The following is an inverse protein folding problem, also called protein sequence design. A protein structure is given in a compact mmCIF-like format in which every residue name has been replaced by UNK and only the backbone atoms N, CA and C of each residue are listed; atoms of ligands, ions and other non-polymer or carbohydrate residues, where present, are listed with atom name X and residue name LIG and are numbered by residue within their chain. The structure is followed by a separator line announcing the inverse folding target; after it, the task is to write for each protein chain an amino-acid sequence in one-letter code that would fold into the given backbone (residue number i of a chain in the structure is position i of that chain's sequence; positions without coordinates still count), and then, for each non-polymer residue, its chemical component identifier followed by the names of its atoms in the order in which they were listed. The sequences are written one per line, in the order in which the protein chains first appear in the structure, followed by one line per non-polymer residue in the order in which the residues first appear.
data_IF_962746011884
#
_entry.id   IF_962746011884
#
_cell.length_a   1.000
_cell.length_b   1.000
_cell.length_c   1.000
_cell.angle_alpha   90.00
_cell.angle_beta   90.00
_cell.angle_gamma   90.00
#
_symmetry.space_group_name_H-M   'P 1'
#
loop_
_entity.id
_entity.type
_entity.pdbx_description
1 polymer ?
#
# COMPACT_ATOMS: atom_id res chain seq x y z
N UNK A 1 7.94 48.73 -14.14
CA UNK A 1 9.55 47.92 -14.18
C UNK A 1 8.98 46.81 -13.50
N UNK A 2 8.24 45.35 -13.48
CA UNK A 2 8.14 44.39 -12.91
C UNK A 2 9.19 43.53 -12.99
N UNK A 3 9.83 43.63 -11.68
CA UNK A 3 11.10 42.69 -11.75
C UNK A 3 10.20 41.41 -11.37
N UNK A 4 11.18 40.69 -12.44
CA UNK A 4 10.92 38.92 -12.64
C UNK A 4 11.49 38.54 -11.31
N UNK A 5 10.89 37.92 -10.20
CA UNK A 5 11.67 37.42 -9.40
C UNK A 5 11.18 35.55 -9.77
N UNK A 6 12.39 35.11 -10.89
CA UNK A 6 13.25 34.13 -10.74
C UNK A 6 13.41 33.05 -9.30
N UNK A 7 12.01 32.65 -8.80
CA UNK A 7 12.32 32.10 -8.00
C UNK A 7 11.19 30.55 -8.11
N UNK A 8 10.35 30.72 -9.20
CA UNK A 8 9.43 29.38 -9.30
C UNK A 8 10.01 28.19 -9.86
N UNK A 9 10.97 28.32 -10.85
CA UNK A 9 11.24 26.94 -11.22
C UNK A 9 12.17 25.63 -10.51
N UNK A 10 12.91 25.62 -9.49
CA UNK A 10 13.63 25.54 -8.91
C UNK A 10 13.02 24.05 -7.90
N UNK A 11 11.77 24.45 -7.77
CA UNK A 11 10.79 23.58 -6.81
C UNK A 11 11.15 22.00 -7.18
N UNK A 12 11.10 21.72 -8.79
CA UNK A 12 10.10 20.69 -9.77
C UNK A 12 11.75 20.09 -10.21
N UNK A 13 13.26 20.14 -10.18
CA UNK A 13 13.58 19.34 -10.86
C UNK A 13 14.25 18.36 -10.19
N UNK A 14 14.01 18.27 -8.65
CA UNK A 14 14.73 16.87 -7.80
C UNK A 14 14.42 15.64 -8.41
N UNK A 15 15.37 15.21 -8.56
CA UNK A 15 15.54 13.23 -8.60
C UNK A 15 15.16 12.30 -7.60
N UNK A 16 13.71 12.19 -7.46
CA UNK A 16 13.56 11.67 -6.54
C UNK A 16 13.18 10.46 -6.23
N UNK A 17 14.02 9.86 -5.29
CA UNK A 17 14.21 8.36 -4.91
C UNK A 17 13.89 7.99 -3.90
N UNK A 18 12.31 8.57 -3.53
CA UNK A 18 12.25 7.73 -2.23
C UNK A 18 10.80 7.16 -2.66
N UNK A 19 10.61 5.91 -0.97
CA UNK A 19 9.69 4.74 -1.50
C UNK A 19 8.15 5.42 -1.79
N UNK A 20 8.36 6.31 -1.93
CA UNK A 20 6.79 7.57 -1.92
C UNK A 20 6.65 8.78 -1.89
N UNK A 21 5.82 9.64 -1.91
CA UNK A 21 5.07 9.45 -3.30
C UNK A 21 6.45 9.08 -4.48
N UNK A 22 6.21 8.01 -5.48
CA UNK A 22 6.99 8.15 -6.38
C UNK A 22 6.88 9.53 -7.66
N UNK A 23 7.59 9.13 -8.54
CA UNK A 23 7.54 10.79 -9.75
C UNK A 23 6.47 9.98 -10.93
N UNK A 24 4.92 10.78 -11.11
CA UNK A 24 4.31 10.73 -11.93
C UNK A 24 4.91 11.16 -13.44
N UNK A 25 4.74 9.76 -13.88
CA UNK A 25 5.05 9.98 -15.52
C UNK A 25 4.22 10.94 -16.63
N UNK A 26 4.57 11.61 -17.14
CA UNK A 26 3.80 12.69 -18.30
C UNK A 26 2.76 12.20 -18.74
N UNK A 27 2.26 11.04 -19.42
CA UNK A 27 1.15 10.75 -20.02
C UNK A 27 0.22 10.60 -18.93
N UNK A 28 0.29 10.43 -17.57
CA UNK A 28 -0.46 10.16 -16.46
C UNK A 28 -0.98 11.18 -15.98
N UNK A 29 -0.08 12.73 -16.14
CA UNK A 29 0.00 13.99 -15.67
C UNK A 29 -1.32 14.55 -16.69
N UNK A 30 -0.84 14.28 -18.14
CA UNK A 30 -1.80 14.88 -18.89
C UNK A 30 -2.89 14.05 -18.94
N UNK A 31 -3.18 13.08 -18.33
CA UNK A 31 -4.59 12.57 -18.50
C UNK A 31 -5.01 13.00 -17.19
N UNK A 32 -4.56 13.58 -16.13
CA UNK A 32 -5.51 14.04 -14.92
C UNK A 32 -5.64 15.69 -15.64
N UNK A 33 -5.03 16.00 -16.71
CA UNK A 33 -5.49 17.37 -17.39
C UNK A 33 -6.54 17.41 -18.15
N UNK A 34 -7.12 16.37 -18.36
CA UNK A 34 -8.72 16.41 -19.39
C UNK A 34 -9.91 16.96 -18.87
N UNK A 35 -10.58 17.39 -19.34
CA UNK A 35 -12.16 17.88 -18.97
C UNK A 35 -12.49 16.92 -18.16
N UNK A 36 -12.83 17.25 -16.33
CA UNK A 36 -13.91 16.88 -16.14
C UNK A 36 -15.01 16.61 -16.35
N UNK A 37 -15.90 15.38 -16.04
CA UNK A 37 -17.57 15.66 -15.87
C UNK A 37 -17.99 15.35 -14.21
N UNK A 38 -19.36 15.50 -14.92
CA UNK A 38 -20.21 15.12 -12.84
C UNK A 38 -20.40 14.24 -12.72
N UNK A 39 -19.27 13.35 -11.83
CA UNK A 39 -19.47 11.28 -11.57
C UNK A 39 -20.58 11.36 -11.27
N UNK A 40 -21.63 12.06 -10.87
CA UNK A 40 -23.11 11.55 -10.11
C UNK A 40 -23.85 11.62 -10.81
N UNK A 41 -23.78 12.41 -11.97
CA UNK A 41 -24.78 12.31 -13.22
C UNK A 41 -24.65 11.62 -14.90
N UNK A 42 -23.28 11.57 -14.71
CA UNK A 42 -22.40 11.20 -15.88
C UNK A 42 -22.65 9.45 -15.87
N UNK A 43 -23.18 8.97 -16.06
CA UNK A 43 -23.42 7.82 -16.19
C UNK A 43 -22.40 6.67 -17.17
N UNK A 44 -21.69 7.33 -17.78
CA UNK A 44 -20.58 6.83 -18.94
C UNK A 44 -19.08 6.71 -17.47
N UNK A 45 -19.44 7.45 -16.91
CA UNK A 45 -17.99 7.68 -15.88
C UNK A 45 -18.62 6.41 -15.34
N UNK A 46 -19.10 5.81 -14.87
CA UNK A 46 -19.78 4.67 -14.00
C UNK A 46 -18.81 3.03 -14.65
N UNK A 47 -19.31 3.16 -15.99
CA UNK A 47 -18.62 2.25 -16.90
C UNK A 47 -16.98 2.50 -17.05
N UNK A 48 -16.60 3.62 -16.83
CA UNK A 48 -14.99 4.18 -16.98
C UNK A 48 -14.60 3.68 -15.45
N UNK A 49 -14.88 4.05 -14.65
CA UNK A 49 -14.61 3.78 -13.37
C UNK A 49 -14.80 2.18 -13.13
N UNK A 50 -15.94 1.16 -13.78
CA UNK A 50 -16.02 0.12 -13.19
C UNK A 50 -15.01 -0.89 -13.88
N UNK A 51 -14.52 0.05 -15.14
CA UNK A 51 -13.42 -0.36 -15.91
C UNK A 51 -12.29 -0.56 -15.69
N UNK A 52 -11.78 0.54 -14.89
CA UNK A 52 -10.58 0.79 -13.98
C UNK A 52 -10.58 -0.15 -13.20
N UNK A 53 -11.62 -0.44 -12.50
CA UNK A 53 -11.39 -1.36 -11.20
C UNK A 53 -11.33 -2.98 -11.79
N UNK A 54 -11.48 -3.15 -12.88
CA UNK A 54 -11.34 -4.40 -13.20
C UNK A 54 -10.13 -4.47 -14.15
N UNK A 55 -9.47 -3.27 -14.89
CA UNK A 55 -8.05 -3.91 -14.94
C UNK A 55 -7.12 -3.63 -13.68
N UNK A 56 -7.34 -2.98 -12.35
CA UNK A 56 -6.46 -3.76 -11.41
C UNK A 56 -7.05 -4.69 -11.19
N UNK A 57 -8.06 -5.32 -10.94
CA UNK A 57 -8.26 -6.42 -10.54
C UNK A 57 -7.83 -7.78 -11.41
N UNK A 58 -7.38 -7.61 -12.91
CA UNK A 58 -6.53 -8.47 -13.60
C UNK A 58 -5.00 -8.24 -13.21
N UNK A 59 -4.48 -7.50 -12.75
CA UNK A 59 -2.94 -7.23 -12.30
C UNK A 59 -3.02 -7.84 -11.05
N UNK A 60 -3.88 -7.46 -9.92
CA UNK A 60 -4.03 -8.27 -8.60
C UNK A 60 -4.40 -9.78 -8.52
N UNK A 61 -4.77 -10.23 -9.70
CA UNK A 61 -5.14 -11.61 -9.90
C UNK A 61 -6.09 -11.71 -9.04
N UNK A 62 -7.77 -11.26 -9.23
CA UNK A 62 -8.57 -11.11 -8.84
C UNK A 62 -10.17 -11.19 -9.56
N UNK A 63 -11.09 -11.84 -9.00
CA UNK A 63 -12.41 -11.93 -9.96
C UNK A 63 -13.33 -10.85 -8.74
N UNK A 64 -12.48 -10.58 -7.73
CA UNK A 64 -13.48 -10.44 -6.69
C UNK A 64 -13.97 -8.45 -6.94
N UNK A 65 -14.69 -7.91 -5.98
CA UNK A 65 -15.19 -6.43 -5.84
C UNK A 65 -13.69 -5.68 -5.65
N UNK A 66 -13.53 -4.79 -6.63
CA UNK A 66 -11.96 -3.98 -6.52
C UNK A 66 -13.29 -2.90 -6.36
N UNK A 67 -12.50 -1.54 -5.53
CA UNK A 67 -13.16 -0.13 -5.42
C UNK A 67 -11.80 0.39 -5.34
N UNK A 68 -11.86 1.59 -6.01
CA UNK A 68 -11.08 3.40 -5.62
C UNK A 68 -11.81 4.29 -4.95
N UNK A 69 -11.27 4.48 -3.88
CA UNK A 69 -11.71 5.34 -2.55
C UNK A 69 -10.82 6.70 -3.00
N UNK A 70 -11.48 7.54 -2.78
CA UNK A 70 -10.85 9.29 -2.66
C UNK A 70 -10.16 8.88 -1.04
N UNK A 71 -8.99 8.98 -1.03
CA UNK A 71 -8.08 9.60 -0.04
C UNK A 71 -7.19 8.41 -0.62
N UNK A 72 -5.91 8.68 0.47
CA UNK A 72 -4.23 7.63 0.15
C UNK A 72 -4.81 6.99 0.66
N UNK A 73 -3.58 5.56 0.56
CA UNK A 73 -3.72 4.25 1.36
C UNK A 73 -4.22 4.29 2.57
N UNK A 74 -3.60 5.32 3.52
CA UNK A 74 -4.11 4.97 4.49
C UNK A 74 -5.68 4.97 4.91
N UNK A 75 -6.11 5.51 4.41
CA UNK A 75 -7.57 5.36 4.34
C UNK A 75 -8.32 3.75 4.34
N UNK A 76 -7.38 3.63 2.99
CA UNK A 76 -8.12 1.84 2.77
C UNK A 76 -7.36 1.07 4.20
N UNK A 77 -6.47 1.56 4.93
CA UNK A 77 -6.00 0.66 6.18
C UNK A 77 -7.14 0.72 6.84
N UNK A 78 -7.71 2.29 7.32
CA UNK A 78 -8.20 2.47 8.79
C UNK A 78 -9.94 2.22 8.10
N UNK A 79 -10.15 2.15 6.91
CA UNK A 79 -11.59 1.97 6.35
C UNK A 79 -12.06 0.61 6.83
N UNK A 80 -10.57 -0.57 6.22
CA UNK A 80 -11.21 -2.32 6.22
C UNK A 80 -10.92 -2.48 7.80
N UNK A 81 -9.87 -1.47 8.91
CA UNK A 81 -10.47 -1.68 10.25
C UNK A 81 -11.67 -1.77 10.97
N UNK A 82 -12.25 -0.05 10.39
CA UNK A 82 -13.62 0.35 10.45
C UNK A 82 -15.04 -0.83 10.71
N UNK A 83 -14.77 -1.02 9.20
CA UNK A 83 -15.55 -2.44 8.77
C UNK A 83 -16.09 -3.08 9.34
N UNK A 84 -14.62 -3.86 9.42
CA UNK A 84 -14.37 -5.11 10.08
C UNK A 84 -14.76 -5.56 12.14
N UNK A 85 -13.92 -4.22 11.95
CA UNK A 85 -14.29 -3.76 13.96
C UNK A 85 -15.80 -4.19 14.63
N UNK A 86 -16.35 -4.81 15.76
CA UNK A 86 -16.87 -4.29 16.87
C UNK A 86 -16.48 -4.57 17.73
N UNK A 87 -17.21 -3.98 18.99
CA UNK A 87 -16.39 -3.97 20.49
C UNK A 87 -16.43 -4.87 20.98
N UNK A 88 -15.20 -5.54 21.47
CA UNK A 88 -14.56 -6.55 21.63
C UNK A 88 -13.98 -7.52 21.22
N UNK A 89 -14.07 -6.95 19.55
CA UNK A 89 -13.76 -8.34 18.53
C UNK A 89 -12.02 -8.54 18.40
N UNK A 90 -11.49 -9.24 18.93
CA UNK A 90 -10.34 -10.00 18.82
C UNK A 90 -9.65 -9.99 17.37
N UNK A 91 -8.50 -9.00 17.48
CA UNK A 91 -7.77 -9.11 16.29
C UNK A 91 -6.41 -9.31 16.18
N UNK A 92 -5.97 -10.07 15.16
CA UNK A 92 -4.18 -10.49 15.44
C UNK A 92 -3.42 -9.48 14.57
N UNK A 93 -2.59 -8.80 15.01
CA UNK A 93 -1.56 -7.77 14.61
C UNK A 93 -0.46 -8.61 14.37
N UNK A 94 0.16 -8.58 13.13
CA UNK A 94 1.32 -9.44 12.34
C UNK A 94 2.38 -8.38 12.78
N UNK A 95 2.58 -8.02 13.68
CA UNK A 95 4.08 -6.91 13.79
C UNK A 95 5.45 -7.50 13.66
N UNK A 96 6.14 -7.18 12.44
CA UNK A 96 7.03 -6.67 11.88
C UNK A 96 7.76 -5.80 11.03
N UNK A 97 7.33 -4.69 11.25
CA UNK A 97 7.56 -3.74 10.68
C UNK A 97 6.57 -2.26 11.46
N UNK A 98 7.19 -1.46 10.88
CA UNK A 98 6.41 -0.16 11.43
C UNK A 98 5.11 0.03 11.27
N UNK A 99 5.01 -0.27 9.71
CA UNK A 99 2.88 -0.10 9.09
C UNK A 99 2.56 -0.97 9.64
N UNK A 100 2.89 -2.72 9.86
CA UNK A 100 2.67 -3.84 11.02
C UNK A 100 2.01 -3.62 12.19
N UNK A 101 2.91 -2.98 12.69
CA UNK A 101 2.54 -2.39 14.13
C UNK A 101 1.44 -1.25 14.38
N UNK A 102 1.52 -0.30 13.13
CA UNK A 102 0.44 0.60 13.09
C UNK A 102 -1.01 0.57 13.17
N UNK A 103 -1.23 -1.13 12.58
CA UNK A 103 -2.64 -1.01 12.58
C UNK A 103 -3.28 -1.48 13.98
N UNK A 104 -2.66 -1.56 14.46
CA UNK A 104 -3.27 -1.32 16.32
C UNK A 104 -3.96 -0.03 16.78
N UNK A 105 -3.36 0.82 16.28
CA UNK A 105 -4.39 2.49 16.01
C UNK A 105 -5.53 2.17 15.76
N UNK A 106 -5.64 1.51 14.79
CA UNK A 106 -7.42 1.69 13.99
C UNK A 106 -7.79 0.57 14.60
N UNK A 107 -7.20 -0.76 15.31
CA UNK A 107 -8.54 -1.53 15.74
C UNK A 107 -8.86 -0.72 16.72
N UNK A 108 -7.88 -0.41 17.63
CA UNK A 108 -8.18 0.75 19.31
C UNK A 108 -9.14 1.38 19.04
N UNK A 109 -9.38 2.36 17.89
CA UNK A 109 -10.09 3.45 17.37
C UNK A 109 -11.37 2.83 17.45
N UNK A 110 -11.87 1.53 16.72
CA UNK A 110 -12.70 0.80 16.35
C UNK A 110 -12.90 -0.30 17.97
N UNK A 111 -12.73 0.03 19.00
CA UNK A 111 -12.64 -0.80 20.21
C UNK A 111 -12.67 -2.10 19.94
N UNK A 112 -11.39 -2.68 18.97
CA UNK A 112 -11.50 -3.89 18.95
C UNK A 112 -10.51 -4.27 19.88
N UNK A 113 -9.99 -5.65 20.74
CA UNK A 113 -8.81 -6.43 21.07
C UNK A 113 -7.57 -7.12 20.26
N UNK A 114 -6.63 -5.64 20.67
CA UNK A 114 -5.63 -6.19 19.92
C UNK A 114 -4.60 -7.48 20.43
N UNK A 115 -3.89 -8.46 19.72
CA UNK A 115 -3.11 -9.46 20.01
C UNK A 115 -2.28 -9.00 18.98
N UNK A 116 -0.89 -9.33 19.26
CA UNK A 116 0.68 -8.83 18.42
C UNK A 116 0.79 -10.31 18.40
N UNK A 117 1.24 -10.75 16.80
CA UNK A 117 2.20 -11.89 16.59
C UNK A 117 3.29 -10.93 15.93
N UNK A 118 4.45 -11.00 16.67
CA UNK A 118 5.63 -10.29 16.55
C UNK A 118 6.95 -10.55 16.38
N UNK A 119 7.35 -10.26 15.35
CA UNK A 119 8.65 -10.46 14.54
C UNK A 119 9.96 -9.71 14.89
N UNK A 120 11.03 -9.88 14.43
CA UNK A 120 12.11 -9.08 14.35
C UNK A 120 11.78 -7.91 13.06
N UNK A 121 12.07 -6.72 12.83
CA UNK A 121 11.69 -6.01 11.75
C UNK A 121 13.05 -5.96 11.12
N UNK A 122 13.95 -6.87 10.73
CA UNK A 122 14.80 -7.12 9.47
C UNK A 122 14.62 -8.41 9.36
N UNK A 123 13.61 -9.07 9.56
CA UNK A 123 13.04 -10.30 8.96
C UNK A 123 11.82 -10.75 8.46
N UNK A 124 11.61 -11.44 7.44
CA UNK A 124 10.38 -11.82 7.14
C UNK A 124 9.80 -12.79 8.44
N UNK A 125 7.75 -12.79 8.40
CA UNK A 125 7.21 -13.83 9.08
C UNK A 125 7.59 -15.09 9.34
N UNK A 126 8.37 -15.88 10.14
CA UNK A 126 8.53 -17.39 10.26
C UNK A 126 7.21 -17.75 10.35
N UNK A 127 6.76 -18.51 9.13
CA UNK A 127 5.65 -19.14 8.94
C UNK A 127 5.24 -20.42 9.96
N UNK A 128 6.43 -21.12 10.83
CA UNK A 128 6.29 -21.83 11.49
C UNK A 128 6.19 -21.48 13.01
N UNK A 129 6.67 -20.30 13.09
CA UNK A 129 6.26 -19.55 14.00
C UNK A 129 4.54 -19.17 14.36
N UNK A 130 5.06 -18.56 13.35
CA UNK A 130 3.02 -17.93 13.29
C UNK A 130 2.27 -19.47 13.52
N UNK A 131 2.41 -20.55 12.41
CA UNK A 131 2.07 -21.73 12.73
C UNK A 131 1.51 -22.27 14.43
N UNK A 132 2.78 -22.11 15.09
CA UNK A 132 2.78 -22.66 16.23
C UNK A 132 1.87 -21.58 17.29
N UNK A 133 1.81 -20.50 17.35
CA UNK A 133 1.24 -19.09 17.70
C UNK A 133 -0.30 -19.86 17.81
N UNK A 134 -0.45 -19.77 16.71
CA UNK A 134 -2.39 -19.84 16.52
C UNK A 134 -2.84 -21.27 16.54
N UNK A 135 -1.66 -22.47 16.54
CA UNK A 135 -2.37 -23.27 17.24
C UNK A 135 -2.23 -23.51 18.84
N UNK A 136 -2.27 -22.47 19.57
CA UNK A 136 -1.88 -22.19 20.59
C UNK A 136 -3.70 -20.99 21.14
N UNK A 137 -3.60 -20.08 20.23
CA UNK A 137 -4.43 -19.22 19.91
C UNK A 137 -4.85 -18.59 18.48
N UNK A 138 -6.16 -19.18 18.18
CA UNK A 138 -6.59 -18.51 16.89
C UNK A 138 -8.07 -18.16 17.02
N UNK A 139 -8.81 -17.72 17.98
CA UNK A 139 -10.34 -16.98 18.13
C UNK A 139 -9.73 -15.39 17.99
N UNK A 140 -9.00 -15.24 16.86
CA UNK A 140 -9.67 -14.05 15.90
C UNK A 140 -10.81 -13.83 14.80
N UNK A 141 -10.87 -12.46 15.08
CA UNK A 141 -11.82 -12.27 13.44
C UNK A 141 -11.34 -11.92 12.74
N UNK A 142 -10.16 -11.51 12.17
CA UNK A 142 -9.59 -10.98 11.08
C UNK A 142 -8.06 -10.76 11.46
N UNK A 143 -6.74 -10.57 10.99
CA UNK A 143 -5.18 -10.60 10.81
C UNK A 143 -4.86 -9.40 10.45
N UNK A 144 -4.01 -8.37 10.56
CA UNK A 144 -4.03 -7.79 9.66
C UNK A 144 -2.16 -7.62 9.83
N UNK A 145 -1.76 -7.30 7.88
CA UNK A 145 -0.44 -7.96 7.52
C UNK A 145 0.21 -6.71 6.55
N UNK A 146 1.32 -6.36 7.14
CA UNK A 146 1.60 -5.49 5.90
C UNK A 146 3.03 -6.81 4.35
N UNK A 147 2.26 -6.28 3.81
CA UNK A 147 2.98 -7.23 2.46
C UNK A 147 4.80 -6.69 1.88
N UNK A 148 4.64 -5.38 2.23
CA UNK A 148 5.97 -4.57 2.34
C UNK A 148 6.35 -3.57 3.30
N UNK A 149 6.87 -3.61 3.85
CA UNK A 149 6.93 -2.63 5.22
C UNK A 149 8.09 -1.51 4.58
N UNK A 150 7.36 -0.46 4.26
CA UNK A 150 8.44 0.53 3.37
C UNK A 150 9.34 0.83 4.48
N UNK A 151 9.30 1.27 5.81
CA UNK A 151 10.28 1.49 6.65
C UNK A 151 11.29 0.83 6.91
N UNK A 152 11.06 -0.67 6.47
CA UNK A 152 12.47 -2.12 6.93
C UNK A 152 12.74 -2.31 5.05
N UNK A 153 11.80 -2.31 4.21
CA UNK A 153 12.17 -3.11 2.97
C UNK A 153 11.59 -4.73 3.41
N UNK A 154 10.95 -5.04 4.85
CA UNK A 154 10.72 -6.74 4.59
C UNK A 154 9.56 -6.73 3.86
N UNK A 155 9.78 -7.87 2.76
CA UNK A 155 8.81 -8.50 2.08
C UNK A 155 8.56 -9.74 2.82
N UNK A 156 7.08 -9.82 2.95
CA UNK A 156 6.27 -10.98 3.57
C UNK A 156 5.58 -11.77 2.48
N UNK A 157 5.85 -13.35 3.05
CA UNK A 157 5.38 -13.98 1.59
C UNK A 157 3.79 -14.56 2.35
N UNK A 158 3.05 -13.80 1.52
CA UNK A 158 1.13 -14.12 1.63
C UNK A 158 0.83 -15.24 0.80
N UNK A 159 1.82 -15.45 0.15
CA UNK A 159 1.58 -16.86 -0.42
C UNK A 159 1.08 -18.28 0.47
N UNK A 160 2.13 -18.12 1.89
CA UNK A 160 2.06 -18.91 2.62
C UNK A 160 0.83 -18.12 4.31
N UNK A 161 1.35 -17.20 4.00
CA UNK A 161 0.71 -16.49 5.67
C UNK A 161 -0.87 -16.34 5.63
N UNK A 162 -1.44 -16.48 4.78
CA UNK A 162 -3.08 -16.10 4.68
C UNK A 162 -3.59 -17.04 4.20
N UNK A 163 -3.02 -18.27 2.97
CA UNK A 163 -3.53 -19.50 3.38
C UNK A 163 -3.94 -19.92 4.62
N UNK A 164 -2.52 -20.23 5.30
CA UNK A 164 -2.46 -20.11 6.72
C UNK A 164 -3.30 -19.95 7.64
N UNK A 165 -3.66 -18.12 7.68
CA UNK A 165 -4.51 -18.01 8.27
C UNK A 165 -6.54 -18.00 8.47
N UNK A 166 -6.77 -18.46 7.13
CA UNK A 166 -7.68 -19.24 6.63
C UNK A 166 -8.35 -20.70 7.00
N UNK A 167 -7.04 -21.05 7.41
CA UNK A 167 -6.86 -22.68 8.13
C UNK A 167 -7.99 -22.72 9.12
N UNK A 168 -7.32 -21.33 9.90
CA UNK A 168 -7.59 -21.29 11.53
C UNK A 168 -9.26 -20.55 11.12
N UNK A 169 -9.91 -19.80 10.10
CA UNK A 169 -11.37 -19.11 9.75
C UNK A 169 -10.80 -17.69 10.16
N UNK A 170 -9.58 -17.48 10.18
CA UNK A 170 -9.34 -15.90 10.29
C UNK A 170 -9.34 -15.13 9.11
N UNK A 171 -9.91 -13.53 8.80
CA UNK A 171 -10.04 -13.01 7.83
C UNK A 171 -8.84 -12.44 7.48
N UNK A 172 -8.45 -12.33 6.06
CA UNK A 172 -6.96 -11.63 5.94
C UNK A 172 -7.04 -10.30 5.63
N UNK A 173 -6.43 -9.15 6.06
CA UNK A 173 -5.99 -7.47 5.97
C UNK A 173 -4.92 -7.04 5.42
N UNK A 174 -4.87 -7.17 3.95
CA UNK A 174 -3.29 -6.51 3.61
C UNK A 174 -3.22 -5.59 2.95
N UNK A 175 -2.20 -4.79 3.87
CA UNK A 175 -1.31 -4.04 3.18
C UNK A 175 -0.84 -3.97 2.34
N UNK A 176 -0.74 -3.88 1.18
CA UNK A 176 -0.32 -3.61 -0.07
C UNK A 176 0.17 -2.52 -1.11
N UNK A 177 -0.05 -1.49 -0.14
CA UNK A 177 0.40 0.01 -0.58
C UNK A 177 1.51 -0.05 -0.94
N UNK A 178 2.83 -0.48 -0.53
CA UNK A 178 4.14 -0.52 -1.00
C UNK A 178 4.34 -1.45 -2.07
N UNK A 179 3.84 -2.80 -1.96
CA UNK A 179 4.04 -4.01 -2.67
C UNK A 179 3.38 -4.01 -4.09
N UNK A 180 2.02 -3.35 -3.81
CA UNK A 180 1.26 -3.66 -5.27
C UNK A 180 1.55 -3.00 -6.43
N UNK A 181 1.80 -3.91 -7.57
CA UNK A 181 2.31 -3.47 -8.73
C UNK A 181 4.10 -3.90 -8.66
N UNK A 182 4.33 -3.70 -7.33
CA UNK A 182 5.58 -3.60 -7.58
C UNK A 182 6.27 -4.93 -7.47
N UNK A 183 5.67 -5.64 -6.84
CA UNK A 183 5.83 -6.96 -5.71
C UNK A 183 4.43 -8.44 -6.52
N UNK A 184 4.77 -9.37 -6.69
CA UNK A 184 3.90 -10.10 -7.11
C UNK A 184 2.69 -10.05 -5.47
N UNK A 185 1.16 -9.95 -6.42
CA UNK A 185 0.23 -10.46 -5.64
C UNK A 185 -1.02 -11.15 -6.37
N UNK A 186 -1.51 -11.98 -5.63
CA UNK A 186 -2.36 -12.86 -6.17
C UNK A 186 -3.21 -13.09 -4.96
N UNK A 187 -4.66 -12.65 -5.26
CA UNK A 187 -5.20 -12.30 -4.23
C UNK A 187 -6.31 -13.19 -4.50
N UNK A 188 -6.66 -14.01 -5.53
CA UNK A 188 -7.92 -15.08 -5.29
C UNK A 188 -6.81 -16.27 -4.45
N UNK A 189 -5.62 -16.63 -5.30
CA UNK A 189 -4.88 -17.80 -5.41
C UNK A 189 -4.72 -17.96 -3.90
N UNK A 190 -3.91 -16.61 -3.16
CA UNK A 190 -3.15 -16.29 -1.73
C UNK A 190 -4.08 -16.49 -0.84
N UNK A 191 -6.19 -16.23 -1.29
CA UNK A 191 -7.12 -16.49 -0.38
C UNK A 191 -7.14 -14.58 0.55
N UNK A 192 -6.49 -13.74 -0.25
CA UNK A 192 -6.55 -12.89 0.43
C UNK A 192 -8.03 -12.26 0.95
N UNK A 193 -8.66 -11.92 2.07
CA UNK A 193 -9.98 -11.03 2.07
C UNK A 193 -9.82 -9.64 1.69
N UNK A 194 -9.32 -8.93 2.78
CA UNK A 194 -9.21 -7.67 1.86
C UNK A 194 -7.78 -7.16 1.22
N UNK A 195 -7.58 -6.60 -0.11
CA UNK A 195 -5.98 -6.37 -0.20
C UNK A 195 -6.29 -4.84 -0.62
N UNK A 196 -5.47 -4.07 0.13
CA UNK A 196 -5.35 -2.68 0.35
C UNK A 196 -4.17 -1.93 -0.85
N UNK A 197 -4.35 -1.12 -1.63
CA UNK A 197 -2.90 -0.17 -3.06
C UNK A 197 -3.64 1.10 -2.74
N UNK A 198 -2.10 1.92 -2.61
CA UNK A 198 -2.12 3.13 -2.97
C UNK A 198 -1.68 3.43 -4.35
N UNK A 199 -2.22 4.85 -4.51
CA UNK A 199 -1.99 5.22 -6.18
C UNK A 199 -0.44 5.74 -6.46
N UNK A 200 -0.08 6.25 -5.50
CA UNK A 200 1.49 7.24 -5.10
C UNK A 200 2.80 5.93 -4.92
N UNK A 201 2.43 4.86 -4.97
CA UNK A 201 3.44 3.80 -4.92
C UNK A 201 3.81 3.22 -6.25
N UNK A 202 4.34 2.27 -6.31
CA UNK A 202 4.83 1.69 -7.50
C UNK A 202 3.93 1.97 -8.97
N UNK A 203 2.32 2.07 -8.29
CA UNK A 203 1.98 2.49 -9.56
C UNK A 203 1.76 3.97 -10.55
N UNK A 204 2.42 4.82 -9.67
CA UNK A 204 3.33 5.57 -10.37
C UNK A 204 2.16 6.94 -10.77
N UNK A 205 1.07 6.62 -9.94
CA UNK A 205 -0.20 7.74 -10.01
C UNK A 205 -0.03 8.95 -8.64
N UNK A 206 -0.86 9.99 -8.98
CA UNK A 206 -0.82 11.22 -8.46
C UNK A 206 -1.22 10.47 -6.60
N UNK A 207 -1.08 10.97 -5.73
CA UNK A 207 -1.60 11.09 -4.13
C UNK A 207 -3.08 11.24 -4.09
N UNK A 208 -3.65 10.59 -3.65
CA UNK A 208 -5.49 10.14 -3.30
C UNK A 208 -6.18 9.77 -3.54
N UNK A 209 -5.78 7.95 -3.84
CA UNK A 209 -6.55 7.21 -4.03
C UNK A 209 -6.11 6.19 -3.47
N UNK A 210 -6.97 5.27 -3.19
CA UNK A 210 -6.70 3.98 -2.27
C UNK A 210 -7.75 2.67 -3.06
N UNK A 211 -6.92 2.45 -3.19
CA UNK A 211 -7.52 0.62 -4.45
C UNK A 211 -7.84 -0.48 -2.74
N UNK A 212 -9.18 -1.11 -2.63
CA UNK A 212 -9.82 -1.97 -2.12
C UNK A 212 -9.93 -3.34 -2.91
N UNK A 213 -9.47 -4.26 -2.90
CA UNK A 213 -10.27 -5.28 -3.09
C UNK A 213 -11.01 -6.23 -1.85
N UNK A 214 -12.28 -6.68 -2.15
CA UNK A 214 -12.93 -7.73 -0.99
C UNK A 214 -13.61 -8.36 -1.32
N UNK A 215 -13.18 -9.70 -0.31
CA UNK A 215 -13.44 -10.79 -0.69
C UNK A 215 -15.16 -11.13 -0.62
N UNK A 216 -15.71 -11.95 -1.15
CA UNK A 216 -17.30 -12.44 -0.36
C UNK A 216 -17.24 -12.47 1.30
N UNK A 217 -16.53 -13.09 1.81
CA UNK A 217 -15.85 -13.49 3.28
C UNK A 217 -16.48 -12.42 4.03
N UNK A 218 -15.15 -11.42 3.30
CA UNK A 218 -15.40 -9.90 4.00
C UNK A 218 -16.59 -8.96 3.91
N UNK A 219 -16.97 -9.12 2.82
CA UNK A 219 -18.88 -8.05 2.41
C UNK A 219 -19.22 -9.03 3.17
N UNK A 220 -19.43 -10.07 3.25
CA UNK A 220 -20.88 -10.90 4.45
C UNK A 220 -20.38 -10.50 5.88
N UNK A 221 -19.20 -10.44 6.29
CA UNK A 221 -18.61 -10.18 7.86
C UNK A 221 -19.53 -8.38 8.17
N UNK A 222 -19.04 -7.46 7.31
CA UNK A 222 -19.41 -6.09 6.99
C UNK A 222 -20.99 -5.77 6.98
N UNK A 223 -21.89 -7.40 6.38
CA UNK A 223 -22.90 -6.64 6.32
C UNK A 223 -23.93 -7.42 7.40
N UNK A 224 -23.30 -8.15 8.65
CA UNK A 224 -23.22 -9.35 9.18
C UNK A 224 -23.22 -8.38 10.62
N UNK A 225 -22.88 -7.50 10.69
CA UNK A 225 -22.18 -6.50 11.62
C UNK A 225 -23.82 -6.01 12.53
N UNK A 226 -23.90 -6.04 13.83
CA UNK A 226 -24.94 -5.79 14.79
C UNK A 226 -25.04 -4.12 15.07
N UNK A 227 -23.62 -3.36 15.01
CA UNK A 227 -24.07 -1.92 15.08
C UNK A 227 -23.24 -1.37 13.65
N UNK A 228 -23.67 -0.38 13.26
CA UNK A 228 -23.90 0.46 12.22
C UNK A 228 -21.78 1.09 12.03
N UNK A 229 -21.21 0.53 11.25
CA UNK A 229 -19.98 0.90 11.45
C UNK A 229 -19.68 2.74 11.37
N UNK A 230 -18.92 3.36 12.11
CA UNK A 230 -18.45 4.38 12.70
C UNK A 230 -17.85 5.01 11.74
N UNK A 231 -18.06 6.02 11.32
CA UNK A 231 -17.54 6.84 10.18
C UNK A 231 -18.31 6.62 8.75
N UNK A 232 -18.41 7.69 7.87
CA UNK A 232 -18.73 7.49 6.65
C UNK A 232 -17.81 7.47 5.73
N UNK A 233 -16.47 7.68 5.40
CA UNK A 233 -15.62 7.38 4.40
C UNK A 233 -15.12 5.98 4.48
N UNK A 234 -14.98 5.94 6.07
CA UNK A 234 -14.15 4.54 6.01
C UNK A 234 -15.09 3.38 5.96
N UNK A 235 -16.26 3.54 5.79
CA UNK A 235 -17.58 2.26 5.61
C UNK A 235 -16.97 1.90 4.56
N UNK A 236 -16.48 0.56 4.07
CA UNK A 236 -16.77 -0.43 2.80
C UNK A 236 -18.22 -0.46 2.71
N UNK A 237 -18.59 -0.96 3.77
CA UNK A 237 -20.12 -1.60 3.02
C UNK A 237 -21.09 -0.37 1.88
N UNK A 238 -20.91 0.94 2.35
CA UNK A 238 -21.28 1.80 1.54
C UNK A 238 -21.53 1.73 0.01
N UNK A 239 -20.57 1.06 -0.63
CA UNK A 239 -19.85 0.67 -1.98
C UNK A 239 -20.64 0.00 -2.30
N UNK A 240 -21.52 -1.29 -1.96
CA UNK A 240 -22.53 -2.14 -2.16
C UNK A 240 -23.34 -1.70 -3.18
N UNK A 241 -23.66 -2.04 -4.85
CA UNK A 241 -24.39 -1.86 -5.52
C UNK A 241 -24.28 -0.50 -5.82
N UNK A 242 -22.99 -0.25 -5.67
CA UNK A 242 -23.19 1.64 -6.34
C UNK A 242 -23.27 1.91 -7.80
N UNK A 243 -22.56 0.51 -8.92
CA UNK A 243 -22.91 0.17 -10.27
C UNK A 243 -24.11 0.62 -10.64
N UNK A 244 -25.35 -0.92 -10.18
CA UNK A 244 -26.49 -0.88 -10.29
C UNK A 244 -27.53 0.46 -9.78
N UNK A 245 -27.00 0.70 -9.07
CA UNK A 245 -27.82 1.90 -8.25
C UNK A 245 -27.51 3.73 -9.21
N UNK A 246 -26.09 3.14 -9.59
CA UNK A 246 -25.89 4.64 -10.27
C UNK A 246 -25.61 5.54 -9.44
N UNK A 247 -25.14 5.27 -8.46
CA UNK A 247 -25.10 6.20 -6.89
C UNK A 247 -23.44 5.74 -6.62
N UNK A 248 -22.38 6.78 -6.62
CA UNK A 248 -21.34 6.57 -5.37
C UNK A 248 -21.78 6.70 -3.97
N UNK A 249 -21.33 6.45 -3.23
CA UNK A 249 -21.34 6.70 -1.54
C UNK A 249 -21.16 8.18 -1.51
N UNK A 250 -20.28 9.34 -2.32
CA UNK A 250 -19.51 10.28 -2.08
C UNK A 250 -18.94 11.25 -3.94
N UNK A 251 -18.64 12.02 -4.10
CA UNK A 251 -18.46 12.80 -5.16
C UNK A 251 -17.13 12.37 -5.40
N UNK A 252 -16.89 11.53 -6.77
CA UNK A 252 -15.45 11.15 -6.86
C UNK A 252 -14.33 11.75 -7.09
N UNK A 253 -13.09 12.13 -7.09
CA UNK A 253 -12.25 13.10 -7.46
C UNK A 253 -11.94 12.46 -9.17
N UNK A 254 -12.53 12.42 -10.09
CA UNK A 254 -12.70 12.14 -11.72
C UNK A 254 -11.00 11.95 -12.04
N UNK A 255 -10.26 13.01 -11.55
CA UNK A 255 -9.19 13.61 -12.66
C UNK A 255 -8.27 12.95 -11.96
N UNK A 256 -8.14 12.22 -10.42
CA UNK A 256 -7.02 11.29 -10.07
C UNK A 256 -7.34 9.95 -10.76
N UNK A 257 -8.78 9.73 -11.02
CA UNK A 257 -8.92 8.70 -11.71
C UNK A 257 -8.65 8.40 -12.95
N UNK A 258 -8.53 9.34 -13.91
CA UNK A 258 -8.52 9.56 -14.99
C UNK A 258 -6.57 9.51 -14.93
N UNK A 259 -5.89 9.88 -14.11
CA UNK A 259 -4.49 9.92 -14.35
C UNK A 259 -4.48 8.36 -13.33
N UNK A 260 -5.04 7.91 -12.19
CA UNK A 260 -4.78 6.16 -11.98
C UNK A 260 -5.48 5.20 -13.09
N UNK A 261 -6.21 5.69 -14.04
CA UNK A 261 -6.57 4.66 -15.23
C UNK A 261 -5.32 4.32 -16.21
N UNK A 262 -4.99 5.89 -17.00
CA UNK A 262 -3.63 5.96 -17.00
C UNK A 262 -2.16 5.30 -16.63
N UNK A 263 -2.42 5.51 -15.20
CA UNK A 263 -0.99 4.92 -14.91
C UNK A 263 -1.44 3.13 -14.63
N UNK A 264 -2.69 2.59 -14.57
CA UNK A 264 -2.98 0.90 -14.87
C UNK A 264 -2.49 0.84 -16.44
N UNK A 265 -3.22 1.27 -17.18
CA UNK A 265 -2.69 1.26 -18.36
C UNK A 265 -1.07 1.27 -19.11
N UNK A 266 -0.32 2.13 -18.40
CA UNK A 266 1.09 1.56 -18.79
C UNK A 266 1.93 0.51 -17.87
N UNK A 267 0.86 0.50 -16.77
CA UNK A 267 1.48 -1.47 -16.24
C UNK A 267 0.73 -2.92 -17.40
N UNK A 268 -0.53 -2.59 -17.67
CA UNK A 268 -0.62 -3.08 -18.48
C UNK A 268 0.25 -3.79 -20.10
N UNK A 269 0.00 -2.53 -20.71
CA UNK A 269 1.25 -2.34 -21.95
C UNK A 269 2.60 -2.95 -21.32
N UNK A 270 3.05 -2.80 -20.37
CA UNK A 270 4.17 -3.03 -20.10
C UNK A 270 4.40 -4.76 -19.86
N UNK A 271 2.77 -5.23 -19.35
CA UNK A 271 2.60 -6.52 -19.15
C UNK A 271 3.05 -6.75 -17.37
N UNK A 272 2.13 -7.20 -16.50
CA UNK A 272 2.51 -7.23 -14.76
C UNK A 272 3.86 -7.74 -14.66
N UNK A 273 3.97 -9.07 -15.52
CA UNK A 273 5.57 -9.90 -15.54
C UNK A 273 6.88 -9.01 -15.81
N UNK A 274 7.08 -8.39 -16.57
CA UNK A 274 7.53 -7.31 -17.12
C UNK A 274 7.93 -6.55 -15.97
N UNK A 275 7.02 -5.85 -15.62
CA UNK A 275 7.42 -4.61 -14.70
C UNK A 275 7.88 -5.38 -13.38
N UNK A 276 7.15 -6.27 -12.82
CA UNK A 276 7.87 -7.27 -11.59
C UNK A 276 9.75 -7.64 -11.69
N UNK A 277 9.66 -8.14 -13.00
CA UNK A 277 11.21 -8.64 -13.44
C UNK A 277 12.01 -7.37 -13.53
N UNK A 278 11.60 -5.87 -14.05
CA UNK A 278 11.91 -5.08 -13.85
C UNK A 278 12.68 -4.47 -12.22
N UNK A 279 11.65 -4.11 -11.46
CA UNK A 279 11.96 -3.84 -10.40
C UNK A 279 13.08 -4.91 -9.63
N UNK A 280 12.75 -6.12 -10.22
CA UNK A 280 13.46 -7.19 -8.97
C UNK A 280 15.08 -7.29 -9.80
N UNK A 281 15.17 -6.69 -10.93
CA UNK A 281 16.78 -6.11 -11.36
C UNK A 281 17.48 -5.30 -10.79
N UNK A 282 16.46 -4.21 -10.92
CA UNK A 282 16.69 -3.18 -10.71
C UNK A 282 17.35 -2.81 -8.99
N UNK A 283 16.43 -3.40 -8.11
CA UNK A 283 16.62 -3.84 -6.84
C UNK A 283 18.01 -4.74 -6.14
N UNK A 284 18.41 -5.88 -7.35
CA UNK A 284 19.19 -6.65 -7.34
C UNK A 284 20.18 -5.73 -7.49
N UNK A 285 21.05 -5.28 -8.68
CA UNK A 285 21.56 -4.54 -9.29
C UNK A 285 21.99 -3.38 -7.84
N UNK A 286 20.85 -2.76 -7.34
CA UNK A 286 21.18 -1.52 -6.35
C UNK A 286 21.85 -2.22 -5.15
N UNK A 287 21.20 -3.31 -4.71
CA UNK A 287 21.93 -4.11 -3.19
C UNK A 287 23.43 -4.30 -3.48
N UNK A 288 23.41 -4.91 -4.53
CA UNK A 288 24.83 -5.28 -5.22
C UNK A 288 26.06 -4.12 -5.04
N UNK A 289 25.72 -2.90 -5.71
CA UNK A 289 26.52 -1.84 -5.77
C UNK A 289 26.61 -0.89 -4.40
N UNK A 290 25.50 -1.13 -3.47
CA UNK A 290 25.66 -1.00 -2.15
C UNK A 290 26.82 -1.46 -0.97
N UNK A 291 27.02 -2.98 -1.34
CA UNK A 291 27.59 -4.17 -0.69
C UNK A 291 29.13 -3.90 -1.50
N UNK A 292 28.78 -3.66 -3.00
CA UNK A 292 30.38 -3.35 -3.20
C UNK A 292 30.90 -2.25 -2.47
N UNK A 293 30.14 -1.42 -2.27
CA UNK A 293 30.58 0.03 -1.76
C UNK A 293 30.85 0.38 -0.20
N UNK A 294 30.88 -1.12 0.05
CA UNK A 294 31.16 -1.26 1.84
C UNK A 294 30.25 -0.91 2.37
N UNK A 295 28.76 -0.63 2.03
CA UNK A 295 27.78 -0.29 3.30
C UNK A 295 26.93 -1.48 3.50
N UNK A 296 26.55 -1.71 4.63
CA UNK A 296 25.15 -2.77 5.19
C UNK A 296 24.29 -2.24 4.67
N UNK A 297 23.45 -3.33 4.08
CA UNK A 297 22.01 -3.40 4.11
C UNK A 297 21.14 -3.66 5.15
N UNK A 298 19.83 -3.05 5.21
CA UNK A 298 19.54 -2.90 6.49
C UNK A 298 18.59 -4.36 6.89
N UNK A 299 18.24 -5.13 5.88
CA UNK A 299 17.55 -6.75 6.26
C UNK A 299 19.10 -7.74 6.19
N UNK A 300 18.57 -9.15 6.45
CA UNK A 300 19.59 -9.94 6.20
C UNK A 300 19.01 -10.45 4.91
N UNK A 301 17.77 -10.93 5.08
CA UNK A 301 16.64 -11.78 4.35
C UNK A 301 15.43 -11.11 4.07
N UNK A 302 14.75 -11.20 3.20
CA UNK A 302 13.43 -11.14 2.79
C UNK A 302 13.32 -9.90 2.47
N UNK A 303 13.97 -9.35 1.40
CA UNK A 303 14.14 -7.77 0.25
C UNK A 303 12.95 -7.85 -0.30
N UNK A 304 12.34 -6.82 0.10
CA UNK A 304 11.61 -6.29 -1.02
C UNK A 304 12.41 -5.57 -2.47
N UNK A 305 11.48 -5.43 -3.91
CA UNK A 305 11.87 -4.93 -5.09
C UNK A 305 11.85 -3.65 -5.32
N UNK A 306 10.73 -2.92 -4.30
CA UNK A 306 10.60 -1.46 -3.94
C UNK A 306 10.94 -0.72 -3.36
N UNK A 307 12.03 -1.03 -2.21
CA UNK A 307 12.61 0.00 -1.43
C UNK A 307 14.13 -1.24 -1.17
N UNK A 308 14.95 -0.58 -0.76
CA UNK A 308 16.09 -0.84 -0.46
C UNK A 308 16.46 -0.02 1.01
N UNK A 309 16.98 -0.37 2.28
CA UNK A 309 17.37 -0.07 3.30
C UNK A 309 18.70 -0.09 3.64
N UNK A 310 19.05 1.11 3.75
CA UNK A 310 20.85 1.03 3.71
C UNK A 310 21.43 1.12 5.10
N UNK A 311 21.97 0.70 6.10
CA UNK A 311 22.56 1.16 7.26
C UNK A 311 23.48 2.37 7.01
N UNK A 312 23.44 3.43 7.99
CA UNK A 312 24.36 4.39 7.60
C UNK A 312 25.45 4.17 8.61
N UNK A 313 26.61 4.53 8.37
CA UNK A 313 27.75 4.40 9.54
C UNK A 313 27.38 5.37 10.99
N UNK A 314 27.41 5.37 12.11
CA UNK A 314 27.11 6.28 12.88
C UNK A 314 28.33 7.53 12.85
N UNK A 315 29.01 7.75 12.33
CA UNK A 315 29.97 8.82 12.08
C UNK A 315 29.53 10.09 10.69
N UNK A 316 28.65 9.45 10.34
CA UNK A 316 27.96 10.21 9.06
C UNK A 316 26.70 11.04 9.55
N UNK A 317 25.93 9.54 10.03
CA UNK A 317 23.98 9.94 10.67
C UNK A 317 23.06 10.36 9.07
N UNK A 318 22.04 9.47 9.23
CA UNK A 318 21.35 9.59 8.16
C UNK A 318 20.70 10.81 7.60
N UNK A 319 20.41 11.89 8.14
CA UNK A 319 20.05 13.03 8.07
C UNK A 319 20.82 13.48 7.44
N UNK A 320 22.52 13.78 7.75
CA UNK A 320 23.09 14.52 7.38
C UNK A 320 23.64 14.13 6.03
N UNK A 321 23.90 12.48 5.69
CA UNK A 321 23.82 12.05 4.49
C UNK A 321 22.56 12.64 3.29
N UNK A 322 21.33 12.29 4.07
CA UNK A 322 20.40 12.81 3.14
C UNK A 322 20.42 14.04 2.49
N UNK A 323 20.58 15.47 3.32
CA UNK A 323 20.88 16.52 3.35
C UNK A 323 21.76 16.87 2.11
N UNK A 324 23.29 15.96 2.28
CA UNK A 324 24.37 16.43 1.63
C UNK A 324 24.12 15.94 -0.19
N UNK A 325 23.11 14.29 0.26
CA UNK A 325 23.05 14.36 -1.78
C UNK A 325 22.02 15.09 -1.95
N UNK A 326 20.89 15.78 -1.09
CA UNK A 326 19.59 16.64 -2.20
C UNK A 326 20.81 17.74 -2.11
N UNK A 327 21.67 18.07 -1.20
CA UNK A 327 22.41 19.87 -1.41
C UNK A 327 23.29 19.47 -2.89
N UNK A 328 24.00 18.85 -3.29
CA UNK A 328 25.17 18.40 -3.83
C UNK A 328 24.33 17.74 -5.21
N UNK A 329 23.62 17.29 -5.12
CA UNK A 329 23.78 16.54 -6.41
C UNK A 329 21.94 16.18 -6.99
N UNK A 330 21.13 17.23 -5.64
CA UNK A 330 19.70 17.57 -5.80
C UNK A 330 18.50 16.15 -6.30
N UNK A 331 19.17 15.29 -5.44
CA UNK A 331 18.63 13.74 -5.42
C UNK A 331 17.91 14.01 -4.22
N UNK A 332 16.43 13.74 -4.19
CA UNK A 332 15.73 13.42 -2.99
C UNK A 332 15.90 11.87 -2.59
N UNK A 333 16.31 11.28 -1.06
CA UNK A 333 16.08 10.02 -0.33
C UNK A 333 15.32 10.52 0.70
N UNK A 334 14.99 9.23 1.49
CA UNK A 334 13.69 9.07 2.28
C UNK A 334 14.79 8.19 3.38
N UNK A 335 15.07 9.28 4.39
CA UNK A 335 15.11 8.26 6.00
C UNK A 335 14.28 7.38 6.25
N UNK A 336 14.38 6.35 7.34
CA UNK A 336 13.33 5.58 7.86
C UNK A 336 12.79 6.15 8.88
N UNK A 337 11.80 5.34 9.50
CA UNK A 337 10.72 6.44 10.30
C UNK A 337 11.04 6.26 11.97
N UNK A 338 10.55 6.94 12.72
CA UNK A 338 10.14 6.56 14.38
C UNK A 338 12.08 6.33 14.73
N UNK A 339 11.97 5.90 15.55
CA UNK A 339 13.37 5.58 16.25
C UNK A 339 14.51 5.17 14.95
N UNK A 340 14.25 4.33 13.89
CA UNK A 340 14.80 4.15 12.77
C UNK A 340 15.49 5.12 11.98
N UNK A 341 14.92 6.51 11.86
CA UNK A 341 14.93 7.63 11.24
C UNK A 341 16.81 8.09 11.01
N UNK A 342 17.28 7.63 12.38
CA UNK A 342 18.70 8.02 12.12
C UNK A 342 19.73 7.23 12.05
N UNK A 343 19.56 5.82 11.66
CA UNK A 343 20.03 4.46 11.58
C UNK A 343 20.30 4.59 10.08
N UNK A 344 19.21 4.47 9.20
CA UNK A 344 19.63 3.74 7.92
C UNK A 344 18.41 4.75 7.18
N UNK A 345 18.72 4.97 5.73
CA UNK A 345 18.51 5.40 4.15
C UNK A 345 17.57 4.59 3.53
N UNK A 346 16.47 5.19 2.72
CA UNK A 346 16.34 4.45 1.58
C UNK A 346 16.19 4.62 0.78
N UNK A 347 16.86 3.32 -0.69
CA UNK A 347 17.05 3.88 -2.19
C UNK A 347 15.77 2.83 -3.01
#
# INVERSE_FOLDING_TARGET
MLENKEGGDNYMNKFVYTPGPTIVRENVRLAMAKYSTNPDLDYEFYDFYKNTCKKIGSIINTKKQVYILGGEGILGLEAACASLTEEGDRVLVIDNGIFGRGFDDFVKMYKGEVVYFSQAYDEPIDIKHLKAFLEKDSNFKYATIVHCDTPTGVLNDLSQICPLLKEYNILTVVDSVSGMVGEEIRVDDWKIDIALGGSQKAISSPAGLTIVSLSEDAVNTIKQRKEPVTGFYCNLGIWENYYEKKCFPYTMPINDILALDRAIDNVLDEKIENVLNRHKKIAIATRNAIKEYGLELYLKDGYSNTVTGVKIPQNIGALNLKDHILNKYNVLLATSLGEYAVSYTHL
#
